data_IF_289022800265
#
_entry.id   IF_289022800265
#
_cell.length_a   1.000
_cell.length_b   1.000
_cell.length_c   1.000
_cell.angle_alpha   90.00
_cell.angle_beta   90.00
_cell.angle_gamma   90.00
#
_symmetry.space_group_name_H-M   'P 1'
#
loop_
_entity.id
_entity.type
_entity.pdbx_description
1 polymer ?
#
# COMPACT_ATOMS: atom_id res chain seq x y z
N UNK A 1 15.13 6.88 19.79
CA UNK A 1 16.12 6.53 18.40
C UNK A 1 15.30 6.66 17.16
N UNK A 2 15.25 7.40 16.62
CA UNK A 2 14.33 7.97 15.10
C UNK A 2 15.61 7.29 14.37
N UNK A 3 15.16 6.16 14.06
CA UNK A 3 16.46 5.71 13.00
C UNK A 3 16.49 6.04 11.81
N UNK A 4 17.37 7.37 11.29
CA UNK A 4 17.54 7.34 9.51
C UNK A 4 17.30 6.46 9.10
N UNK A 5 16.79 5.90 8.55
CA UNK A 5 16.36 5.28 7.66
C UNK A 5 16.20 5.57 6.25
N UNK A 6 17.39 5.62 5.23
CA UNK A 6 17.48 6.17 3.86
C UNK A 6 16.46 4.87 3.08
N UNK A 7 15.26 5.57 2.17
CA UNK A 7 14.80 4.78 1.29
C UNK A 7 15.94 4.24 0.54
N UNK A 8 15.86 3.20 0.02
CA UNK A 8 16.95 2.28 -1.03
C UNK A 8 15.38 1.29 -1.68
N UNK A 9 15.47 2.08 -2.78
CA UNK A 9 14.61 1.23 -3.94
C UNK A 9 15.28 -0.19 -4.42
N UNK A 10 14.48 -1.29 -4.20
CA UNK A 10 15.04 -2.54 -4.70
C UNK A 10 15.19 -3.54 -2.96
N UNK A 11 15.23 -2.48 -1.71
CA UNK A 11 15.73 -2.95 -0.60
C UNK A 11 14.10 -2.85 0.04
N UNK A 12 14.43 -1.81 1.02
CA UNK A 12 13.17 -1.46 1.91
C UNK A 12 11.89 -0.45 1.64
N UNK A 13 11.73 -0.01 -0.09
CA UNK A 13 10.20 0.29 -0.20
C UNK A 13 9.21 -0.71 -0.93
N UNK A 14 8.34 0.12 -0.39
CA UNK A 14 7.38 -0.81 -0.94
C UNK A 14 6.72 -1.48 -1.62
N UNK A 15 7.31 -1.39 -2.92
CA UNK A 15 7.19 -2.44 -4.02
C UNK A 15 7.57 -3.23 -3.91
N UNK A 16 9.16 -3.67 -3.43
CA UNK A 16 10.02 -4.38 -2.54
C UNK A 16 9.51 -5.68 -1.41
N UNK A 17 8.84 -4.84 -0.44
CA UNK A 17 8.46 -5.24 0.48
C UNK A 17 7.03 -6.16 0.54
N UNK A 18 6.21 -5.18 -0.43
CA UNK A 18 4.89 -5.82 -0.51
C UNK A 18 4.27 -5.68 -1.84
N UNK A 19 4.42 -6.27 -2.96
CA UNK A 19 4.72 -6.13 -4.15
C UNK A 19 3.27 -6.77 -4.69
N UNK A 20 2.17 -7.53 -3.32
CA UNK A 20 0.69 -8.12 -3.96
C UNK A 20 0.46 -6.20 -3.30
N UNK A 21 0.02 -5.38 -2.25
CA UNK A 21 -0.40 -4.07 -1.86
C UNK A 21 -0.08 -3.10 -3.27
N UNK A 22 1.36 -3.33 -4.20
CA UNK A 22 1.42 -2.11 -5.21
C UNK A 22 -0.03 -2.48 -6.21
N UNK A 23 -0.43 -3.57 -6.41
CA UNK A 23 -1.38 -4.02 -7.35
C UNK A 23 -3.04 -3.53 -7.35
N UNK A 24 -2.97 -2.88 -5.48
CA UNK A 24 -4.11 -1.83 -5.56
C UNK A 24 -3.88 -0.57 -5.38
N UNK A 25 -2.32 0.05 -5.72
CA UNK A 25 -1.99 1.63 -5.73
C UNK A 25 -2.84 2.37 -6.60
N UNK A 26 -3.13 3.39 -5.81
CA UNK A 26 -4.15 4.44 -7.09
C UNK A 26 -3.39 5.34 -8.03
N UNK A 27 -3.05 5.01 -9.17
CA UNK A 27 -2.29 5.81 -9.97
C UNK A 27 -2.07 7.14 -9.87
N UNK A 28 -3.71 7.60 -10.25
CA UNK A 28 -3.55 9.20 -10.31
C UNK A 28 -3.71 10.15 -8.96
N UNK A 29 -4.53 9.87 -7.65
CA UNK A 29 -4.90 9.82 -6.86
C UNK A 29 -3.23 10.39 -6.09
N UNK A 30 -2.49 8.98 -5.97
CA UNK A 30 -0.92 9.53 -5.30
C UNK A 30 0.08 10.36 -5.99
N UNK A 31 -0.33 10.29 -7.29
CA UNK A 31 0.69 10.73 -7.76
C UNK A 31 1.36 12.43 -7.35
N UNK A 32 2.70 12.69 -7.48
CA UNK A 32 3.92 11.96 -8.40
C UNK A 32 4.45 10.72 -7.35
N UNK A 33 4.03 10.36 -6.08
CA UNK A 33 4.55 8.94 -5.71
C UNK A 33 3.82 8.07 -6.36
N UNK A 34 4.95 7.24 -6.36
CA UNK A 34 5.01 5.46 -6.46
C UNK A 34 5.47 4.77 -5.40
N UNK A 35 4.80 3.33 -5.33
CA UNK A 35 5.36 2.64 -3.93
C UNK A 35 6.73 2.27 -4.43
N UNK A 36 7.80 2.16 -5.48
CA UNK A 36 9.36 1.91 -5.28
C UNK A 36 9.56 3.91 -4.36
N UNK A 37 9.42 4.73 -4.44
CA UNK A 37 10.01 5.36 -4.25
C UNK A 37 9.06 6.13 -2.42
N UNK A 38 8.68 4.95 -1.78
CA UNK A 38 8.04 5.01 -0.72
C UNK A 38 8.36 4.47 0.68
N UNK A 39 8.52 4.74 1.78
CA UNK A 39 8.26 3.30 2.85
C UNK A 39 7.38 2.85 3.02
N UNK A 40 6.88 2.03 3.68
CA UNK A 40 6.23 1.12 4.24
C UNK A 40 5.59 1.33 5.57
N UNK A 41 5.54 2.94 5.55
CA UNK A 41 5.62 3.99 7.36
C UNK A 41 3.72 4.02 7.28
N UNK A 42 3.75 5.46 8.17
CA UNK A 42 2.10 5.40 8.72
C UNK A 42 1.37 6.67 7.79
N UNK A 43 2.24 6.93 6.69
CA UNK A 43 1.66 7.81 5.89
C UNK A 43 0.44 7.02 5.24
N UNK A 44 -0.52 8.22 4.72
CA UNK A 44 -1.70 7.35 4.20
C UNK A 44 -1.35 7.40 2.53
N UNK A 45 -2.40 6.41 1.62
CA UNK A 45 -2.09 6.90 0.37
C UNK A 45 -3.57 6.42 -0.15
N UNK A 46 -4.15 6.61 -1.09
CA UNK A 46 -5.13 6.02 -2.15
C UNK A 46 -4.60 4.52 -2.69
N UNK A 47 -5.76 3.87 -2.23
CA UNK A 47 -5.84 2.29 -2.92
C UNK A 47 -7.19 2.36 -3.74
N UNK A 48 -6.88 1.33 -4.64
CA UNK A 48 -7.95 1.07 -5.42
C UNK A 48 -8.49 -0.35 -5.77
N UNK A 49 -8.97 -0.90 -4.40
CA UNK A 49 -8.80 -2.33 -5.06
C UNK A 49 -9.47 -3.23 -6.33
N UNK A 50 -8.87 -4.13 -6.59
CA UNK A 50 -8.99 -5.24 -7.73
C UNK A 50 -10.72 -5.55 -7.68
N UNK A 51 -10.65 -6.11 -6.53
CA UNK A 51 -12.21 -6.94 -6.98
C UNK A 51 -13.92 -5.94 -7.62
N UNK A 52 -13.40 -5.11 -6.28
CA UNK A 52 -14.58 -4.27 -6.56
C UNK A 52 -14.73 -2.87 -6.83
N UNK A 53 -13.03 -2.04 -7.17
CA UNK A 53 -13.04 -1.19 -7.65
C UNK A 53 -12.68 0.02 -6.50
N UNK A 54 -13.12 -0.24 -5.41
CA UNK A 54 -13.74 0.80 -3.82
C UNK A 54 -12.05 1.34 -3.76
N UNK A 55 -12.71 2.66 -3.55
CA UNK A 55 -11.24 3.76 -3.57
C UNK A 55 -11.07 4.10 -1.75
N UNK A 56 -10.17 3.61 -0.93
CA UNK A 56 -9.83 3.47 0.00
C UNK A 56 -8.99 4.35 0.64
N UNK A 57 -8.68 4.82 1.55
CA UNK A 57 -7.69 5.80 2.05
C UNK A 57 -6.89 5.70 3.20
N UNK A 58 -5.64 4.95 3.16
CA UNK A 58 -5.35 4.11 4.43
C UNK A 58 -3.37 4.17 4.29
N UNK A 59 -2.76 3.83 5.33
CA UNK A 59 -1.49 3.40 5.52
C UNK A 59 -1.26 2.28 5.05
N UNK A 60 -0.39 1.51 4.72
CA UNK A 60 0.14 0.21 4.26
C UNK A 60 0.01 -0.59 5.59
N UNK A 61 0.70 -0.50 6.54
CA UNK A 61 0.87 -1.09 8.03
C UNK A 61 -0.94 -1.79 8.27
N UNK A 62 -1.45 -0.31 8.45
CA UNK A 62 -3.24 -0.97 8.41
C UNK A 62 -3.91 -1.64 7.34
N UNK A 63 -3.04 -1.59 5.70
CA UNK A 63 -3.90 -2.42 4.63
C UNK A 63 -2.92 -3.94 5.24
N UNK A 64 -2.00 -3.83 5.63
CA UNK A 64 -1.40 -4.98 5.90
C UNK A 64 -2.34 -6.10 6.77
N UNK A 65 -2.37 -5.12 7.65
CA UNK A 65 -3.66 -5.55 9.40
C UNK A 65 -4.90 -5.99 8.66
N UNK A 66 -5.19 -5.09 7.75
CA UNK A 66 -7.05 -5.27 7.45
C UNK A 66 -6.98 -6.66 5.95
N UNK A 67 -5.49 -7.18 5.81
CA UNK A 67 -5.25 -7.71 4.68
C UNK A 67 -6.11 -7.38 3.62
N UNK A 68 -5.94 -6.11 2.70
CA UNK A 68 -6.27 -5.22 1.67
C UNK A 68 -7.64 -4.36 1.71
N UNK A 69 -8.50 -4.35 1.16
CA UNK A 69 -9.20 -3.54 0.95
C UNK A 69 -10.58 -3.94 2.19
N UNK A 70 -10.99 -2.90 3.53
CA UNK A 70 -11.67 -2.71 4.04
C UNK A 70 -13.43 -2.51 3.71
N UNK A 71 -13.40 -2.58 2.68
CA UNK A 71 -14.80 -2.17 2.02
C UNK A 71 -15.21 -3.34 1.56
N UNK A 72 -14.00 -4.10 0.89
CA UNK A 72 -14.23 -5.84 0.86
C UNK A 72 -14.77 -6.75 1.51
N UNK A 73 -15.14 -7.69 1.06
CA UNK A 73 -15.96 -9.01 2.27
C UNK A 73 -14.06 -9.43 2.31
N UNK A 74 -14.25 -10.26 3.21
CA UNK A 74 -12.56 -10.75 3.79
C UNK A 74 -12.05 -12.00 2.39
N UNK A 75 -13.03 -13.17 1.90
CA UNK A 75 -12.71 -13.72 0.64
C UNK A 75 -12.19 -12.37 -0.54
N UNK A 76 -12.67 -11.83 -0.68
CA UNK A 76 -12.53 -10.86 -1.93
C UNK A 76 -10.86 -10.06 -1.48
N UNK A 77 -10.42 -9.85 -0.51
CA UNK A 77 -9.09 -9.34 -0.08
C UNK A 77 -7.73 -9.52 -0.46
N UNK A 78 -7.22 -8.91 -0.95
CA UNK A 78 -5.80 -9.33 -2.26
C UNK A 78 -4.66 -9.81 -1.82
N UNK A 79 -4.64 -9.72 0.36
CA UNK A 79 -4.20 -10.09 1.24
C UNK A 79 -4.83 -11.61 1.44
N UNK A 80 -4.33 -12.71 1.48
CA UNK A 80 -4.76 -13.82 2.45
C UNK A 80 -4.21 -14.73 3.32
#
# INVERSE_FOLDING_TARGET
>A
MCSRRRLVAGVNDVATENPVLVKEWHPYLNYPKTPDAIFPGTEKYYWKCRAAGHNTHQSIPHRLKSKGCTECTPEERILR
#
